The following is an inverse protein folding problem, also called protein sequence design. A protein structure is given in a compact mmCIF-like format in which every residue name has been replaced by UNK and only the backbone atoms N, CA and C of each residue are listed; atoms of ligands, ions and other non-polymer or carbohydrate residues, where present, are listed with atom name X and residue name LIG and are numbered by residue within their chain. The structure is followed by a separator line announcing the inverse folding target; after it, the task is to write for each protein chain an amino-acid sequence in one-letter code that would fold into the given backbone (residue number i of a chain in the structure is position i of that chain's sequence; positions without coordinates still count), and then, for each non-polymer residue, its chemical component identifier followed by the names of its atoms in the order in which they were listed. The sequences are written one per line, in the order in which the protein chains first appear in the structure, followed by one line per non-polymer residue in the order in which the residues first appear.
data_IF_302663678936
#
_entry.id   IF_302663678936
#
_cell.length_a   1.000
_cell.length_b   1.000
_cell.length_c   1.000
_cell.angle_alpha   90.00
_cell.angle_beta   90.00
_cell.angle_gamma   90.00
#
_symmetry.space_group_name_H-M   'P 1'
#
loop_
_entity.id
_entity.type
_entity.pdbx_description
1 polymer ?
#
# COMPACT_ATOMS: atom_id res chain seq x y z
N UNK A 1 -8.00 2.07 -4.67
CA UNK A 1 -6.35 2.28 -4.71
C UNK A 1 -5.63 2.62 -5.87
N UNK A 2 -4.72 3.32 -5.87
CA UNK A 2 -4.29 3.88 -7.69
C UNK A 2 -2.42 3.62 -7.03
N UNK A 3 -1.81 2.73 -7.07
CA UNK A 3 -0.67 2.87 -7.42
C UNK A 3 0.45 3.70 -8.55
N UNK A 4 1.17 4.19 -8.40
CA UNK A 4 1.67 5.08 -9.63
C UNK A 4 3.25 4.99 -8.93
N UNK A 5 4.00 4.68 -10.84
CA UNK A 5 5.45 4.93 -10.82
C UNK A 5 5.76 5.56 -11.91
N UNK A 6 6.61 6.13 -11.68
CA UNK A 6 7.48 7.20 -12.43
C UNK A 6 8.75 7.69 -12.97
N UNK A 7 9.47 7.27 -14.48
CA UNK A 7 10.46 7.46 -13.85
C UNK A 7 10.93 9.18 -14.48
N UNK A 8 12.09 9.39 -13.60
CA UNK A 8 12.64 10.83 -14.15
C UNK A 8 14.08 10.64 -13.70
N UNK A 9 15.13 11.84 -14.23
CA UNK A 9 16.28 11.77 -13.44
C UNK A 9 17.26 10.24 -13.53
N UNK A 10 16.74 9.67 -14.09
CA UNK A 10 17.61 8.45 -14.11
C UNK A 10 17.32 7.14 -12.71
N UNK A 11 15.76 7.96 -11.92
CA UNK A 11 15.54 7.53 -11.29
C UNK A 11 13.93 6.97 -10.92
N UNK A 12 13.20 5.46 -10.88
CA UNK A 12 11.94 4.87 -10.49
C UNK A 12 11.19 5.47 -9.40
N UNK A 13 10.21 6.55 -9.21
CA UNK A 13 9.89 6.91 -8.29
C UNK A 13 8.53 5.98 -8.08
N UNK A 14 8.48 5.64 -6.83
CA UNK A 14 7.01 4.64 -6.63
C UNK A 14 6.43 5.00 -5.45
N UNK A 15 4.99 5.53 -5.80
CA UNK A 15 3.66 6.12 -4.32
C UNK A 15 2.56 5.28 -3.96
N UNK A 16 2.14 5.16 -3.75
CA UNK A 16 0.78 4.40 -3.75
C UNK A 16 -0.79 5.44 -2.66
N UNK A 17 -1.70 5.53 -3.69
CA UNK A 17 -2.91 5.63 -2.23
C UNK A 17 -3.81 5.02 -2.74
N UNK A 18 -3.86 4.83 -1.04
CA UNK A 18 -5.19 3.81 -0.30
C UNK A 18 -6.21 4.44 -0.32
N UNK A 19 -7.15 4.00 -1.05
CA UNK A 19 -8.89 4.37 -0.33
C UNK A 19 -9.79 3.51 0.58
N UNK A 20 -10.36 3.70 1.19
CA UNK A 20 -11.74 3.24 1.49
C UNK A 20 -12.89 3.59 1.66
N UNK A 21 -13.77 2.90 1.70
CA UNK A 21 -15.62 3.08 2.27
C UNK A 21 -16.02 2.26 2.95
N UNK A 22 -16.59 2.88 4.40
CA UNK A 22 -16.15 2.32 5.49
C UNK A 22 -17.94 1.65 5.43
N UNK A 23 -18.11 0.91 6.21
CA UNK A 23 -20.06 0.21 5.78
C UNK A 23 -20.63 1.64 6.31
N UNK A 24 -21.80 2.00 6.09
CA UNK A 24 -22.43 3.32 6.11
C UNK A 24 -22.95 3.04 8.12
N UNK A 25 -22.88 1.99 8.53
CA UNK A 25 -23.30 1.88 9.41
C UNK A 25 -22.18 1.25 10.99
N UNK A 26 -20.64 1.82 11.02
CA UNK A 26 -19.91 1.82 11.28
C UNK A 26 -19.61 2.89 12.82
N UNK A 27 -20.94 3.03 13.46
CA UNK A 27 -20.62 3.24 14.13
C UNK A 27 -19.53 3.37 15.62
N UNK A 28 -19.22 2.29 15.63
CA UNK A 28 -17.99 1.81 16.52
C UNK A 28 -16.40 2.33 15.43
N UNK A 29 -16.50 3.33 15.65
CA UNK A 29 -14.98 3.85 15.29
C UNK A 29 -13.99 3.90 16.75
N UNK A 30 -13.80 2.41 16.58
CA UNK A 30 -12.75 1.91 17.58
C UNK A 30 -11.28 2.37 17.48
N UNK A 31 -10.10 2.98 17.68
CA UNK A 31 -9.29 3.43 17.34
C UNK A 31 -8.52 2.11 18.62
N UNK A 32 -8.80 0.71 18.40
CA UNK A 32 -7.87 -0.56 18.36
C UNK A 32 -8.82 -1.51 17.71
N UNK A 33 -9.27 -1.08 16.73
CA UNK A 33 -9.77 -2.21 15.46
C UNK A 33 -8.43 -3.08 15.02
N UNK A 34 -7.10 -2.35 14.95
CA UNK A 34 -5.87 -3.15 14.34
C UNK A 34 -4.79 -2.95 15.95
N UNK A 35 -4.63 -4.52 15.38
CA UNK A 35 -3.45 -4.42 16.69
C UNK A 35 -2.17 -3.74 15.58
N UNK A 36 -1.89 -3.80 14.03
CA UNK A 36 -0.96 -3.20 13.38
C UNK A 36 -1.95 -3.36 12.35
N UNK A 37 -1.81 -1.69 11.43
CA UNK A 37 -1.73 -2.39 9.65
C UNK A 37 -0.45 -1.50 9.00
N UNK A 38 -0.28 -1.99 7.42
CA UNK A 38 0.79 -1.46 7.08
C UNK A 38 0.25 -1.98 5.58
N UNK A 39 1.14 -1.12 4.81
CA UNK A 39 0.94 -1.10 3.53
C UNK A 39 2.21 -1.05 2.72
N UNK A 40 2.51 -2.74 2.26
CA UNK A 40 3.92 -2.78 1.35
C UNK A 40 3.53 -2.06 -0.01
N UNK A 41 4.78 -1.41 -0.31
CA UNK A 41 4.83 -0.67 -2.00
C UNK A 41 5.97 -1.12 -2.09
N UNK A 42 5.97 -1.69 -2.73
CA UNK A 42 7.21 -2.07 -4.14
C UNK A 42 7.45 -1.63 -5.52
N UNK A 43 8.31 -1.35 -5.75
CA UNK A 43 8.92 -1.10 -7.36
C UNK A 43 9.55 -2.80 -7.84
N UNK A 44 8.89 -2.80 -9.19
CA UNK A 44 9.46 -4.06 -9.42
C UNK A 44 9.78 -3.53 -11.21
N UNK A 45 10.70 -4.41 -11.68
CA UNK A 45 11.53 -4.39 -12.64
C UNK A 45 10.60 -5.04 -13.64
N UNK A 46 10.08 -4.70 -14.69
CA UNK A 46 9.37 -5.64 -15.62
C UNK A 46 9.76 -6.59 -16.52
N UNK A 47 9.96 -7.68 -16.92
CA UNK A 47 10.56 -8.82 -17.49
C UNK A 47 9.26 -9.85 -17.85
N UNK A 48 10.01 -10.54 -18.57
CA UNK A 48 9.05 -12.14 -19.15
C UNK A 48 9.18 -13.21 -18.06
N UNK A 49 8.10 -12.97 -17.40
CA UNK A 49 7.52 -14.07 -16.57
C UNK A 49 7.39 -13.31 -14.64
N UNK A 50 7.88 -13.71 -13.87
CA UNK A 50 7.63 -12.63 -12.64
C UNK A 50 8.49 -11.81 -12.55
N UNK A 51 7.73 -10.67 -12.17
CA UNK A 51 8.77 -9.53 -12.21
C UNK A 51 8.75 -9.00 -10.51
N UNK A 52 10.37 -9.09 -10.68
CA UNK A 52 11.16 -9.42 -9.45
C UNK A 52 11.35 -7.80 -8.87
N UNK A 53 10.96 -8.12 -7.31
CA UNK A 53 11.38 -6.79 -6.70
C UNK A 53 12.26 -6.06 -6.04
N UNK A 54 12.40 -4.92 -6.58
CA UNK A 54 13.68 -4.22 -7.03
C UNK A 54 14.07 -3.16 -5.87
N UNK A 55 12.54 -2.33 -5.17
CA UNK A 55 12.79 -2.10 -4.17
C UNK A 55 11.36 -1.89 -3.22
N UNK A 56 11.66 -2.12 -1.75
CA UNK A 56 10.11 -2.13 -0.96
C UNK A 56 10.36 -1.45 0.36
N UNK A 57 8.83 -1.20 0.75
CA UNK A 57 9.20 0.28 2.10
C UNK A 57 7.81 -0.76 2.55
N UNK A 58 8.08 -0.44 3.98
CA UNK A 58 6.32 -0.86 4.64
C UNK A 58 6.16 0.99 5.03
N UNK A 59 4.65 1.25 5.10
CA UNK A 59 4.37 1.94 5.61
C UNK A 59 3.36 1.90 6.79
N UNK A 60 3.52 2.22 7.67
CA UNK A 60 2.34 1.62 9.11
C UNK A 60 1.12 2.83 9.35
N UNK A 61 1.67 3.84 8.60
CA UNK A 61 0.64 4.82 8.86
C UNK A 61 -0.59 5.01 8.02
N UNK A 62 -0.38 3.46 7.60
CA UNK A 62 -2.22 2.73 7.14
C UNK A 62 -3.10 2.84 8.28
N UNK A 63 -2.79 1.72 9.45
CA UNK A 63 -3.20 1.69 10.78
C UNK A 63 -3.84 3.17 11.36
N UNK A 64 -3.04 4.18 11.88
CA UNK A 64 -3.39 5.24 12.17
C UNK A 64 -4.67 5.81 11.71
N UNK A 65 -4.42 5.89 10.00
CA UNK A 65 -5.18 6.53 9.00
C UNK A 65 -6.67 5.39 9.00
N UNK A 66 -6.81 4.44 8.70
CA UNK A 66 -7.82 3.28 8.96
C UNK A 66 -8.85 3.53 10.38
N UNK A 67 -8.07 3.79 11.42
CA UNK A 67 -8.56 3.96 12.77
C UNK A 67 -9.02 5.47 12.92
N UNK A 68 -8.67 6.78 12.25
CA UNK A 68 -9.08 7.81 11.88
C UNK A 68 -9.81 8.04 10.80
N UNK A 69 -10.84 7.41 10.23
CA UNK A 69 -11.74 7.69 9.43
C UNK A 69 -12.70 8.51 9.98
N UNK A 70 -13.18 8.60 8.29
CA UNK A 70 -14.60 9.93 8.82
C UNK A 70 -15.67 9.81 9.10
N UNK A 71 -16.55 10.43 9.26
CA UNK A 71 -17.82 10.46 9.98
C UNK A 71 -18.69 8.73 9.59
N UNK A 72 -18.66 8.55 8.24
CA UNK A 72 -19.14 7.34 7.52
C UNK A 72 -18.03 6.34 7.53
N UNK A 73 -17.08 6.07 7.99
CA UNK A 73 -15.99 4.95 8.12
C UNK A 73 -15.07 5.10 6.86
N UNK A 74 -14.78 6.42 6.00
CA UNK A 74 -14.58 6.86 4.68
C UNK A 74 -12.94 7.37 5.22
N UNK A 75 -11.85 6.82 4.32
CA UNK A 75 -10.64 7.02 4.55
C UNK A 75 -9.56 7.20 3.19
N UNK A 76 -8.90 7.68 3.42
CA UNK A 76 -7.38 7.73 2.40
C UNK A 76 -6.46 7.73 3.06
N UNK A 77 -5.16 6.82 3.00
CA UNK A 77 -3.70 6.98 3.14
C UNK A 77 -2.58 7.72 1.50
N UNK A 78 -1.80 7.56 1.93
CA UNK A 78 -0.74 8.05 0.55
C UNK A 78 0.46 7.89 1.33
N UNK A 79 1.38 7.02 0.49
CA UNK A 79 2.43 6.59 0.66
C UNK A 79 3.79 7.50 1.19
N UNK A 80 4.38 7.36 1.77
CA UNK A 80 5.94 7.98 1.00
C UNK A 80 6.17 7.73 -0.21
N UNK A 81 7.02 8.71 -0.76
CA UNK A 81 7.89 8.09 -2.28
C UNK A 81 8.91 7.18 -1.89
N UNK A 82 9.32 5.87 -2.75
CA UNK A 82 10.18 5.34 -2.74
C UNK A 82 10.79 5.72 -4.09
N UNK A 83 12.45 5.64 -4.09
CA UNK A 83 13.37 5.83 -5.45
C UNK A 83 14.03 4.70 -5.48
N UNK A 84 14.08 3.89 -6.94
CA UNK A 84 15.11 3.13 -7.35
C UNK A 84 16.20 3.95 -8.00
N UNK A 85 17.76 3.52 -8.56
CA UNK A 85 18.01 3.65 -9.77
C UNK A 85 17.76 3.20 -11.09
N UNK A 86 16.98 3.75 -11.78
CA UNK A 86 16.72 2.78 -12.97
C UNK A 86 17.92 2.35 -13.63
N UNK A 87 17.60 1.25 -14.60
CA UNK A 87 19.12 0.64 -15.29
C UNK A 87 18.27 0.77 -16.40
N UNK A 88 18.42 0.10 -17.42
CA UNK A 88 17.85 -0.55 -19.27
C UNK A 88 16.34 -1.13 -18.88
N UNK A 89 15.43 -0.90 -18.92
CA UNK A 89 14.42 -1.76 -18.74
C UNK A 89 13.05 -0.67 -18.13
N UNK A 90 11.79 -1.66 -17.91
CA UNK A 90 10.68 -0.91 -17.85
C UNK A 90 10.30 -1.38 -16.26
N UNK A 91 9.90 -0.47 -15.23
CA UNK A 91 9.09 -0.73 -14.04
C UNK A 91 7.71 0.13 -13.80
N UNK A 92 7.82 -1.19 -12.72
CA UNK A 92 6.18 -0.71 -12.05
C UNK A 92 5.72 -0.85 -10.53
N UNK A 93 5.00 0.04 -10.24
CA UNK A 93 5.25 0.07 -8.36
C UNK A 93 3.73 -1.19 -8.38
N UNK A 94 3.91 -1.52 -7.43
CA UNK A 94 3.28 -2.70 -6.67
C UNK A 94 3.24 -2.53 -5.07
N UNK A 95 1.87 -3.32 -4.97
CA UNK A 95 1.82 -3.19 -3.08
C UNK A 95 0.58 -4.63 -2.64
N UNK A 96 0.90 -4.36 -1.29
CA UNK A 96 -0.27 -5.45 -0.85
C UNK A 96 -0.47 -4.59 0.63
N UNK A 97 -1.56 -4.75 1.14
CA UNK A 97 -1.89 -4.30 2.78
C UNK A 97 -1.83 -5.49 3.77
N UNK A 98 -1.23 -5.61 4.53
CA UNK A 98 -1.00 -6.36 5.93
C UNK A 98 -2.38 -5.86 7.03
N UNK A 99 -3.03 -6.87 7.31
CA UNK A 99 -3.81 -6.40 8.45
C UNK A 99 -3.88 -7.20 9.62
N UNK A 100 -3.33 -6.71 10.69
CA UNK A 100 -3.00 -7.56 12.49
C UNK A 100 -4.45 -6.75 13.06
N UNK A 101 -5.69 -7.68 13.03
CA UNK A 101 -6.72 -7.43 13.69
C UNK A 101 -6.64 -7.50 15.00
N UNK A 102 -7.21 -6.95 16.05
CA UNK A 102 -7.09 -6.71 17.14
C UNK A 102 -7.76 -8.09 18.03
N UNK A 103 -7.51 -8.53 18.72
CA UNK A 103 -8.09 -9.59 19.73
C UNK A 103 -8.36 -11.42 19.06
N UNK A 104 -7.80 -11.05 18.00
CA UNK A 104 -7.88 -12.29 16.52
C UNK A 104 -7.11 -13.18 17.21
N UNK A 105 -5.49 -13.08 17.53
CA UNK A 105 -4.16 -13.53 18.14
C UNK A 105 -3.79 -13.99 17.00
N UNK A 106 -3.98 -13.91 15.43
CA UNK A 106 -3.11 -14.62 14.58
C UNK A 106 -2.32 -13.76 13.80
N UNK A 107 -1.91 -12.27 14.49
CA UNK A 107 -1.06 -11.39 13.88
C UNK A 107 -1.66 -10.98 12.32
N UNK A 108 -0.72 -10.50 11.34
CA UNK A 108 -0.41 -10.17 10.35
C UNK A 108 -1.58 -11.57 9.50
N UNK A 109 -2.74 -11.15 8.79
CA UNK A 109 -3.59 -11.76 8.29
C UNK A 109 -2.55 -11.68 6.62
N UNK A 110 -3.17 -12.66 5.71
CA UNK A 110 -2.62 -12.83 4.38
C UNK A 110 -2.97 -11.65 3.43
N UNK A 111 -2.16 -11.16 2.92
CA UNK A 111 -1.97 -9.93 2.40
C UNK A 111 -3.10 -9.65 1.43
N UNK A 112 -3.81 -8.52 1.54
CA UNK A 112 -4.89 -7.85 0.75
C UNK A 112 -3.92 -7.37 -0.61
N UNK A 113 -3.73 -8.44 -1.85
CA UNK A 113 -3.46 -7.82 -2.78
C UNK A 113 -3.96 -7.04 -3.53
N UNK A 114 -3.11 -6.22 -4.60
CA UNK A 114 -3.90 -5.16 -5.66
C UNK A 114 -3.10 -5.13 -6.54
N UNK A 115 -4.22 -4.81 -7.65
CA UNK A 115 -3.34 -4.35 -9.37
C UNK A 115 -2.45 -3.64 -9.43
N UNK A 116 -1.44 -4.34 -9.65
CA UNK A 116 0.22 -3.51 -10.27
C UNK A 116 -0.24 -2.10 -11.07
N UNK A 117 0.48 -0.31 -10.93
CA UNK A 117 0.59 0.14 -11.81
C UNK A 117 0.83 -0.07 -13.45
N UNK A 118 0.52 1.03 -14.56
CA UNK A 118 1.05 0.91 -15.65
C UNK A 118 2.63 1.00 -15.83
N UNK A 119 3.64 0.54 -16.96
CA UNK A 119 4.48 0.56 -16.78
C UNK A 119 5.46 1.47 -17.39
N UNK A 120 6.63 2.04 -16.23
CA UNK A 120 7.60 3.36 -16.62
C UNK A 120 8.78 3.10 -16.96
#
# INVERSE_FOLDING_TARGET
MTLCAKRSGGYIYSTAKVNWDGPYTAKNRSTLTFNNAKFQLQTKHSVRGTDPVVRSAAYTGLEHALEHSSGNGNGSYETGTTAYKAGSGRYLADGYIQLDWSGDGKGYRSPVLFTASPNV
#
